data_IF_508543709818
#
_entry.id   IF_508543709818
#
_cell.length_a   1.000
_cell.length_b   1.000
_cell.length_c   1.000
_cell.angle_alpha   90.00
_cell.angle_beta   90.00
_cell.angle_gamma   90.00
#
_symmetry.space_group_name_H-M   'P 1'
#
loop_
_entity.id
_entity.type
_entity.pdbx_description
1 polymer ?
#
# COMPACT_ATOMS: atom_id res chain seq x y z
N UNK A 1 39.88 -34.62 2.34
CA UNK A 1 39.64 -33.15 1.38
C UNK A 1 38.60 -34.25 0.67
N UNK A 2 37.29 -33.64 1.01
CA UNK A 2 35.46 -33.70 0.59
C UNK A 2 35.04 -32.82 -0.37
N UNK A 3 35.12 -33.33 -2.11
CA UNK A 3 34.52 -32.58 -2.93
C UNK A 3 33.35 -32.39 -3.26
N UNK A 4 32.64 -31.35 -2.74
CA UNK A 4 31.16 -31.41 -3.02
C UNK A 4 30.54 -30.72 -4.78
N UNK A 5 29.69 -31.08 -4.99
CA UNK A 5 29.50 -30.91 -6.33
C UNK A 5 29.07 -29.88 -6.35
N UNK A 6 29.51 -28.65 -7.52
CA UNK A 6 28.74 -27.93 -8.08
C UNK A 6 27.56 -28.06 -8.69
N UNK A 7 26.13 -28.10 -8.24
CA UNK A 7 24.82 -28.35 -9.05
C UNK A 7 24.11 -27.77 -8.65
N UNK A 8 24.16 -26.14 -8.68
CA UNK A 8 22.63 -25.39 -8.39
C UNK A 8 23.44 -23.97 -9.08
N UNK A 9 22.68 -23.79 -10.39
CA UNK A 9 22.78 -23.00 -11.38
C UNK A 9 22.35 -23.30 -12.85
N UNK A 10 20.66 -23.26 -12.23
CA UNK A 10 19.92 -23.64 -14.04
C UNK A 10 18.75 -23.63 -13.78
N UNK A 11 17.80 -23.50 -13.42
CA UNK A 11 16.48 -23.65 -12.46
C UNK A 11 15.81 -22.16 -12.39
N UNK A 12 15.80 -21.50 -12.79
CA UNK A 12 15.44 -19.99 -12.70
C UNK A 12 15.17 -19.58 -14.20
N UNK A 13 14.48 -19.61 -14.56
CA UNK A 13 14.33 -18.54 -16.33
C UNK A 13 13.45 -18.81 -16.74
N UNK A 14 12.19 -19.67 -16.26
CA UNK A 14 11.03 -19.63 -17.37
C UNK A 14 9.68 -19.40 -16.88
N UNK A 15 9.27 -18.55 -16.26
CA UNK A 15 8.02 -17.69 -16.28
C UNK A 15 7.71 -16.32 -16.48
N UNK A 16 7.81 -15.76 -17.28
CA UNK A 16 7.20 -13.81 -17.29
C UNK A 16 6.01 -14.09 -19.01
N UNK A 17 5.17 -15.15 -18.04
CA UNK A 17 3.78 -15.31 -19.73
C UNK A 17 2.69 -14.91 -18.87
N UNK A 18 2.33 -14.82 -17.40
CA UNK A 18 1.12 -14.12 -16.63
C UNK A 18 1.26 -12.90 -15.65
N UNK A 19 2.12 -11.82 -16.54
CA UNK A 19 2.07 -10.56 -16.07
C UNK A 19 1.21 -10.19 -17.24
N UNK A 20 -0.01 -10.47 -17.33
CA UNK A 20 -1.33 -9.97 -18.07
C UNK A 20 -1.20 -8.64 -18.12
N UNK A 21 -1.17 -7.92 -19.68
CA UNK A 21 -1.55 -6.63 -19.90
C UNK A 21 -1.63 -5.66 -19.03
N UNK A 22 -0.79 -5.18 -18.05
CA UNK A 22 -1.09 -3.57 -17.66
C UNK A 22 -0.72 -2.42 -18.63
N UNK A 23 -1.88 -2.45 -19.31
CA UNK A 23 -1.10 -1.00 -20.29
C UNK A 23 -1.02 0.22 -19.77
N UNK A 24 -0.16 0.25 -19.86
CA UNK A 24 0.27 1.73 -19.74
C UNK A 24 -0.78 2.50 -19.71
N UNK A 25 -1.31 3.29 -18.53
CA UNK A 25 -2.43 3.85 -18.47
C UNK A 25 -1.95 5.64 -18.10
N UNK A 26 -1.89 5.82 -19.52
CA UNK A 26 -1.04 7.55 -20.27
C UNK A 26 -2.11 8.55 -19.27
N UNK A 27 -1.16 8.54 -18.12
CA UNK A 27 -1.92 9.62 -17.53
C UNK A 27 -1.24 11.58 -18.23
N UNK A 28 -2.66 11.18 -18.94
CA UNK A 28 -3.22 12.47 -19.50
C UNK A 28 -3.39 13.97 -18.17
N UNK A 29 -2.41 14.86 -18.23
CA UNK A 29 -2.40 15.72 -16.70
C UNK A 29 -4.25 16.36 -17.02
N UNK A 30 -4.74 16.08 -16.16
CA UNK A 30 -5.80 16.98 -16.53
C UNK A 30 -5.80 18.86 -16.60
N UNK A 31 -6.80 19.01 -17.30
CA UNK A 31 -6.59 20.60 -17.41
C UNK A 31 -6.03 21.12 -16.23
N UNK A 32 -5.37 22.70 -16.58
CA UNK A 32 -4.64 22.99 -14.87
C UNK A 32 -6.10 23.44 -14.20
N UNK A 33 -6.07 22.99 -12.98
CA UNK A 33 -7.49 23.76 -12.46
C UNK A 33 -7.68 25.24 -12.57
N UNK A 34 -8.44 26.02 -13.08
CA UNK A 34 -8.51 27.67 -13.70
C UNK A 34 -9.02 28.47 -11.98
N UNK A 35 -7.93 28.32 -11.37
CA UNK A 35 -8.73 29.21 -10.14
C UNK A 35 -9.06 30.44 -10.34
N UNK A 36 -10.42 30.13 -10.18
CA UNK A 36 -11.58 31.20 -9.89
C UNK A 36 -11.12 32.39 -8.87
N UNK A 37 -10.06 32.88 -8.45
CA UNK A 37 -10.06 33.93 -7.61
C UNK A 37 -11.97 34.66 -7.03
N UNK A 38 -12.51 34.24 -6.63
CA UNK A 38 -13.20 35.00 -6.22
C UNK A 38 -13.22 35.66 -4.66
N UNK A 39 -12.75 37.01 -4.95
CA UNK A 39 -13.15 38.09 -4.40
C UNK A 39 -14.06 38.24 -3.57
N UNK A 40 -14.49 37.50 -2.43
CA UNK A 40 -15.52 38.46 -1.71
C UNK A 40 -15.81 37.86 -0.21
N UNK A 41 -15.31 39.03 0.32
CA UNK A 41 -15.44 38.75 1.86
C UNK A 41 -16.82 39.77 2.67
N UNK A 42 -17.68 39.19 2.92
CA UNK A 42 -18.74 39.46 3.43
C UNK A 42 -19.44 39.00 4.66
N UNK A 43 -18.72 39.45 5.63
CA UNK A 43 -19.47 39.13 6.69
C UNK A 43 -20.72 39.43 7.14
N UNK A 44 -21.56 38.10 7.22
CA UNK A 44 -22.88 38.21 7.58
C UNK A 44 -22.93 37.68 9.10
N UNK A 45 -23.80 38.16 9.95
CA UNK A 45 -23.99 37.69 10.89
C UNK A 45 -25.24 36.73 11.71
N UNK A 46 -25.04 35.70 12.31
CA UNK A 46 -26.19 34.73 12.29
C UNK A 46 -27.35 34.83 12.87
N UNK A 47 -28.85 34.54 12.47
CA UNK A 47 -29.76 34.79 13.48
C UNK A 47 -29.95 33.38 13.95
N UNK A 48 -30.45 33.95 14.83
CA UNK A 48 -30.90 33.16 16.29
C UNK A 48 -32.23 32.71 15.78
N UNK A 49 -32.09 31.00 16.01
CA UNK A 49 -33.36 30.09 16.70
C UNK A 49 -34.28 29.76 15.44
N UNK A 50 -34.09 28.38 15.22
CA UNK A 50 -35.78 27.71 15.23
C UNK A 50 -35.01 26.37 16.10
N UNK A 51 -36.13 26.36 16.93
CA UNK A 51 -36.43 25.14 17.87
C UNK A 51 -37.15 23.89 16.97
N UNK A 52 -36.78 22.80 16.15
CA UNK A 52 -37.29 21.55 15.61
C UNK A 52 -37.93 20.60 16.42
N UNK A 53 -38.59 20.21 16.55
CA UNK A 53 -39.51 18.94 17.43
C UNK A 53 -39.09 17.90 17.32
N UNK A 54 -39.02 17.24 18.52
CA UNK A 54 -38.26 15.41 18.16
C UNK A 54 -39.23 14.68 16.99
N UNK A 55 -38.57 13.44 16.47
CA UNK A 55 -39.42 12.95 16.24
C UNK A 55 -40.44 11.44 16.98
N UNK A 56 -41.39 11.32 17.19
CA UNK A 56 -42.08 10.11 17.98
C UNK A 56 -41.48 9.13 17.82
N UNK A 57 -41.50 8.21 19.11
CA UNK A 57 -40.95 6.47 18.74
C UNK A 57 -42.04 5.59 18.43
N UNK A 58 -41.38 5.24 17.02
CA UNK A 58 -42.36 4.29 16.59
C UNK A 58 -41.62 2.76 17.16
N UNK A 59 -42.85 2.25 17.97
CA UNK A 59 -42.57 0.90 18.16
C UNK A 59 -42.64 -0.23 17.44
N UNK A 60 -42.00 -1.54 17.93
CA UNK A 60 -41.75 -2.53 16.93
C UNK A 60 -42.56 -3.30 16.52
N UNK A 61 -42.94 -3.99 15.35
CA UNK A 61 -43.96 -4.67 15.05
C UNK A 61 -42.80 -6.07 14.38
N UNK A 62 -42.83 -7.18 15.27
CA UNK A 62 -43.15 -8.64 14.61
C UNK A 62 -45.08 -9.04 15.03
N UNK A 63 -45.24 -9.66 14.53
CA UNK A 63 -44.41 -11.24 13.79
C UNK A 63 -44.95 -11.48 12.17
N UNK A 64 -43.94 -12.32 11.56
CA UNK A 64 -44.38 -13.42 10.46
C UNK A 64 -43.33 -14.29 10.57
N UNK A 65 -44.27 -15.59 11.22
CA UNK A 65 -43.73 -16.98 11.01
C UNK A 65 -43.63 -17.44 9.71
N UNK A 66 -42.54 -17.68 9.67
CA UNK A 66 -42.53 -18.21 7.85
C UNK A 66 -41.86 -20.05 8.58
N UNK A 67 -42.80 -20.21 7.66
CA UNK A 67 -42.82 -22.38 7.55
C UNK A 67 -41.93 -23.16 7.36
N UNK A 68 -42.18 -24.09 7.87
CA UNK A 68 -40.53 -25.00 8.10
C UNK A 68 -41.13 -25.88 6.51
N UNK A 69 -40.47 -25.48 5.98
CA UNK A 69 -40.16 -26.50 4.59
C UNK A 69 -39.05 -28.05 4.28
N UNK A 70 -39.80 -29.10 4.50
CA UNK A 70 -38.67 -30.20 4.10
C UNK A 70 -37.91 -30.26 3.24
N UNK A 71 -36.96 -31.40 3.40
CA UNK A 71 -35.56 -31.27 2.69
C UNK A 71 -36.15 -32.33 1.51
N UNK A 72 -35.71 -32.01 0.45
CA UNK A 72 -36.00 -33.16 -0.88
C UNK A 72 -35.01 -33.98 -1.20
N UNK A 73 -35.13 -35.04 -1.28
CA UNK A 73 -34.34 -36.40 -1.24
C UNK A 73 -33.53 -35.69 -2.81
N UNK A 74 -32.22 -35.55 -2.94
CA UNK A 74 -32.05 -35.58 -4.35
C UNK A 74 -30.94 -36.84 -4.37
N UNK A 75 -31.23 -37.69 -5.61
CA UNK A 75 -30.25 -38.98 -5.71
C UNK A 75 -29.09 -38.56 -6.68
N UNK A 76 -27.77 -38.91 -6.56
CA UNK A 76 -26.50 -39.02 -7.12
C UNK A 76 -27.03 -39.45 -8.61
N UNK A 77 -26.63 -37.92 -9.71
CA UNK A 77 -26.44 -38.19 -10.82
C UNK A 77 -24.73 -38.17 -11.02
N UNK A 78 -24.40 -39.48 -11.19
CA UNK A 78 -23.61 -40.08 -12.39
C UNK A 78 -23.52 -39.58 -13.28
N UNK A 79 -21.93 -38.72 -13.52
CA UNK A 79 -21.52 -38.15 -14.83
C UNK A 79 -20.67 -38.85 -15.20
N UNK A 80 -20.63 -39.38 -15.97
CA UNK A 80 -19.79 -40.00 -17.37
C UNK A 80 -19.02 -38.93 -18.18
N UNK A 81 -17.70 -39.60 -18.04
CA UNK A 81 -17.03 -38.68 -18.66
C UNK A 81 -17.26 -38.18 -20.31
N UNK A 82 -17.29 -37.53 -20.92
CA UNK A 82 -16.95 -37.15 -22.12
C UNK A 82 -16.04 -36.76 -22.50
N UNK A 83 -15.48 -37.38 -23.99
CA UNK A 83 -14.19 -37.04 -24.52
C UNK A 83 -14.41 -35.68 -24.88
N UNK A 84 -13.28 -35.16 -24.66
CA UNK A 84 -12.91 -33.76 -25.54
C UNK A 84 -12.75 -33.89 -26.46
N UNK A 85 -12.84 -33.36 -27.54
CA UNK A 85 -12.28 -32.98 -29.20
C UNK A 85 -11.39 -32.53 -29.18
N UNK A 86 -10.10 -33.12 -29.53
CA UNK A 86 -8.92 -32.29 -30.70
C UNK A 86 -9.72 -31.42 -31.40
N UNK A 87 -9.12 -30.19 -30.93
CA UNK A 87 -8.95 -28.61 -31.74
C UNK A 87 -7.85 -28.84 -32.17
N UNK A 88 -7.51 -29.43 -33.50
CA UNK A 88 -6.21 -28.80 -34.42
C UNK A 88 -6.33 -27.16 -34.73
N UNK A 89 -5.03 -26.42 -34.20
CA UNK A 89 -5.01 -25.12 -34.42
C UNK A 89 -4.37 -24.87 -35.86
N UNK A 90 -4.55 -24.20 -36.75
CA UNK A 90 -4.12 -24.04 -37.71
C UNK A 90 -2.70 -23.22 -37.42
N UNK A 91 -1.67 -23.57 -38.73
CA UNK A 91 -0.34 -23.11 -38.30
C UNK A 91 -0.57 -21.35 -38.50
N UNK A 92 0.27 -20.38 -37.79
CA UNK A 92 0.41 -19.51 -37.88
C UNK A 92 1.55 -19.04 -38.83
N UNK A 93 1.33 -18.44 -40.02
CA UNK A 93 1.82 -17.61 -41.24
C UNK A 93 2.80 -16.64 -40.65
N UNK A 94 3.89 -16.71 -40.34
CA UNK A 94 4.66 -16.15 -40.02
C UNK A 94 4.96 -14.80 -41.51
N UNK A 95 4.16 -13.54 -40.94
CA UNK A 95 4.26 -12.77 -41.62
C UNK A 95 6.31 -11.94 -42.09
N UNK A 96 7.16 -11.97 -42.49
CA UNK A 96 7.87 -11.45 -42.67
C UNK A 96 7.89 -9.71 -43.23
N UNK A 97 8.71 -9.11 -43.16
CA UNK A 97 8.90 -7.68 -43.20
C UNK A 97 8.64 -6.47 -42.97
N UNK A 98 8.46 -5.34 -42.67
CA UNK A 98 9.90 -4.65 -43.28
C UNK A 98 10.37 -3.89 -41.94
N UNK A 99 11.81 -3.30 -42.14
CA UNK A 99 12.59 -1.87 -41.59
C UNK A 99 11.89 -0.84 -42.18
N UNK A 100 11.49 0.35 -41.33
CA UNK A 100 11.14 1.43 -42.06
C UNK A 100 11.65 2.96 -41.23
N UNK A 101 12.30 3.50 -41.57
CA UNK A 101 12.76 4.87 -41.49
C UNK A 101 13.45 5.19 -40.10
N UNK A 102 14.86 5.20 -40.36
CA UNK A 102 15.57 6.38 -39.73
C UNK A 102 15.29 7.63 -39.15
N UNK A 103 14.81 8.56 -37.95
CA UNK A 103 14.40 9.99 -38.03
C UNK A 103 15.90 11.04 -37.94
N UNK A 104 15.50 12.01 -38.61
CA UNK A 104 16.09 12.97 -39.08
C UNK A 104 16.79 13.83 -37.52
N UNK A 105 18.48 13.99 -37.90
CA UNK A 105 18.86 15.22 -37.00
C UNK A 105 18.40 15.91 -37.17
N UNK A 106 18.44 16.68 -36.31
CA UNK A 106 17.84 18.27 -36.67
C UNK A 106 17.98 18.99 -35.26
N UNK A 107 19.18 19.92 -35.14
CA UNK A 107 18.98 21.00 -34.46
C UNK A 107 18.69 20.94 -32.69
N UNK A 108 19.69 21.40 -32.39
CA UNK A 108 20.45 21.84 -30.94
C UNK A 108 20.00 23.16 -31.27
N UNK A 109 19.34 23.82 -30.14
CA UNK A 109 18.75 25.43 -29.94
C UNK A 109 20.29 25.77 -28.70
N UNK A 110 20.60 26.96 -29.27
CA UNK A 110 22.01 27.23 -28.45
C UNK A 110 21.13 28.11 -26.78
N UNK A 111 22.54 27.80 -26.33
CA UNK A 111 22.82 28.75 -24.61
C UNK A 111 22.18 29.97 -24.43
N UNK A 112 21.38 30.49 -24.10
CA UNK A 112 21.05 31.67 -23.11
C UNK A 112 21.58 31.57 -21.69
N UNK A 113 23.12 32.20 -22.05
CA UNK A 113 23.93 32.46 -20.67
C UNK A 113 22.65 33.77 -19.61
N UNK A 114 22.65 33.46 -18.73
CA UNK A 114 21.73 34.04 -17.53
C UNK A 114 23.01 34.41 -16.82
N UNK A 115 23.83 35.79 -16.61
CA UNK A 115 23.84 36.02 -15.90
C UNK A 115 23.72 36.18 -14.27
N UNK A 116 25.11 36.45 -14.15
CA UNK A 116 25.11 36.04 -12.05
C UNK A 116 24.89 37.46 -11.85
N UNK A 117 23.39 37.20 -10.50
CA UNK A 117 23.02 38.27 -9.67
C UNK A 117 23.82 37.99 -7.90
N UNK A 118 23.65 39.02 -7.64
CA UNK A 118 25.07 39.24 -6.26
C UNK A 118 24.39 38.91 -5.03
N UNK A 119 25.37 38.54 -4.43
CA UNK A 119 25.45 38.03 -2.77
C UNK A 119 24.45 39.41 -2.31
N UNK A 120 23.51 38.38 -1.28
CA UNK A 120 23.04 39.42 -0.03
C UNK A 120 23.03 38.50 0.79
N UNK A 121 24.14 37.74 1.60
CA UNK A 121 23.88 37.13 2.86
C UNK A 121 23.50 38.28 4.22
N UNK A 122 22.38 38.30 4.94
CA UNK A 122 22.06 39.10 5.66
C UNK A 122 23.21 38.16 6.85
N UNK A 123 24.21 38.71 7.16
CA UNK A 123 24.81 38.87 8.25
C UNK A 123 24.21 38.54 9.84
N UNK A 124 23.72 37.60 10.45
CA UNK A 124 23.50 37.77 11.82
C UNK A 124 24.32 37.91 13.15
N UNK A 125 24.45 39.14 13.04
CA UNK A 125 25.08 38.88 14.93
C UNK A 125 24.45 37.93 15.72
N UNK A 126 25.70 37.71 15.94
CA UNK A 126 25.56 36.72 17.17
C UNK A 126 26.16 37.39 18.42
N UNK A 127 24.78 37.95 18.91
CA UNK A 127 24.59 38.48 20.43
C UNK A 127 25.09 37.78 20.90
N UNK A 128 26.06 38.00 21.90
CA UNK A 128 26.99 37.04 22.80
C UNK A 128 25.83 37.04 24.19
N UNK A 129 25.04 36.47 24.62
CA UNK A 129 24.40 36.08 25.99
C UNK A 129 24.64 34.88 26.34
N UNK A 130 26.17 35.67 27.20
CA UNK A 130 26.63 34.50 28.00
C UNK A 130 25.86 33.85 29.12
N UNK A 131 25.13 32.64 29.26
CA UNK A 131 24.34 32.02 30.10
C UNK A 131 25.09 32.25 31.76
N UNK A 132 24.25 32.99 32.47
CA UNK A 132 25.13 32.84 34.02
C UNK A 132 25.37 31.70 34.52
N UNK A 133 26.25 31.00 34.60
CA UNK A 133 27.17 30.36 35.49
C UNK A 133 25.86 29.66 36.59
N UNK A 134 24.94 28.98 36.26
CA UNK A 134 23.82 28.73 37.49
C UNK A 134 24.73 27.53 37.68
N UNK A 135 24.21 27.14 39.35
CA UNK A 135 25.00 26.09 40.21
C UNK A 135 24.38 25.19 39.85
N UNK A 136 25.21 23.92 40.06
CA UNK A 136 25.06 22.35 40.04
C UNK A 136 23.85 21.79 41.20
N UNK A 137 22.79 21.92 40.32
CA UNK A 137 21.45 20.73 40.99
C UNK A 137 22.08 19.86 40.12
N UNK A 138 22.22 18.44 41.09
CA UNK A 138 22.45 17.21 40.78
C UNK A 138 21.16 16.50 40.35
N UNK A 139 20.62 16.80 39.16
CA UNK A 139 19.69 16.54 38.40
C UNK A 139 19.59 14.82 38.19
N UNK A 140 20.32 14.20 38.73
CA UNK A 140 20.83 12.36 38.84
C UNK A 140 20.24 11.68 39.73
N UNK A 141 18.61 12.23 40.10
CA UNK A 141 17.89 11.62 41.34
C UNK A 141 16.28 11.24 40.98
N UNK A 142 16.18 11.71 40.13
CA UNK A 142 14.83 11.64 39.44
C UNK A 142 14.27 10.90 38.11
N UNK A 143 15.22 10.35 37.63
CA UNK A 143 14.77 9.54 36.68
C UNK A 143 14.95 8.10 37.56
N UNK A 144 13.81 7.82 37.52
CA UNK A 144 13.02 6.27 37.80
C UNK A 144 13.76 5.23 37.03
N UNK A 145 14.70 4.68 37.52
CA UNK A 145 15.52 3.32 36.55
C UNK A 145 14.08 2.84 36.07
N UNK A 146 14.08 3.10 34.64
CA UNK A 146 13.03 2.56 33.93
C UNK A 146 12.91 0.84 33.91
N UNK A 147 12.36 0.28 34.81
CA UNK A 147 12.83 -1.28 34.95
C UNK A 147 12.55 -2.15 33.67
N UNK A 148 13.55 -2.66 32.91
CA UNK A 148 13.36 -3.31 31.86
C UNK A 148 11.91 -4.27 31.66
N UNK A 149 11.10 -3.47 30.66
CA UNK A 149 9.53 -3.94 30.68
C UNK A 149 9.47 -5.24 30.48
N UNK A 150 9.07 -6.59 30.97
CA UNK A 150 9.21 -8.12 30.80
C UNK A 150 9.04 -8.18 29.77
N UNK A 151 10.23 -9.32 29.27
CA UNK A 151 10.24 -9.26 27.75
C UNK A 151 9.09 -10.56 27.34
N UNK A 152 8.18 -9.15 25.88
CA UNK A 152 6.85 -9.99 25.64
C UNK A 152 7.49 -11.22 24.91
N UNK A 153 6.72 -12.30 25.13
CA UNK A 153 6.91 -13.55 24.49
C UNK A 153 7.14 -13.14 23.12
N UNK A 154 8.09 -13.99 22.22
CA UNK A 154 8.39 -14.12 20.92
C UNK A 154 7.39 -14.70 20.03
N UNK A 155 6.91 -14.13 19.27
CA UNK A 155 5.47 -14.11 18.81
C UNK A 155 5.97 -15.29 17.49
N UNK A 156 5.19 -16.15 17.31
CA UNK A 156 5.50 -17.83 16.70
C UNK A 156 6.24 -17.09 14.93
N UNK A 157 6.80 -18.00 14.50
CA UNK A 157 6.68 -17.41 12.90
C UNK A 157 4.97 -17.45 11.90
N UNK A 158 4.94 -18.28 12.33
CA UNK A 158 3.51 -18.87 11.80
C UNK A 158 2.66 -17.89 11.79
N UNK A 159 2.32 -17.18 12.98
CA UNK A 159 1.71 -15.88 13.52
C UNK A 159 2.01 -14.65 12.72
N UNK A 160 3.29 -14.48 12.47
CA UNK A 160 3.98 -13.10 11.82
C UNK A 160 3.38 -13.57 10.46
N UNK A 161 4.09 -14.69 9.85
CA UNK A 161 3.33 -14.92 8.25
C UNK A 161 2.21 -14.64 8.17
N UNK A 162 1.11 -14.97 9.28
CA UNK A 162 -0.43 -14.84 9.09
C UNK A 162 -0.88 -13.05 9.01
N UNK A 163 -0.47 -12.13 10.15
CA UNK A 163 0.10 -11.13 10.16
C UNK A 163 0.21 -10.01 8.98
N UNK A 164 1.19 -10.89 7.94
CA UNK A 164 1.63 -10.27 7.16
C UNK A 164 1.02 -10.33 5.75
N UNK A 165 0.59 -11.83 5.60
CA UNK A 165 -0.26 -12.16 4.81
C UNK A 165 -1.71 -11.11 4.99
N UNK A 166 -2.43 -11.18 6.00
CA UNK A 166 -3.33 -10.51 5.88
C UNK A 166 -3.40 -8.76 5.52
N UNK A 167 -2.39 -8.55 5.90
CA UNK A 167 -2.04 -6.94 5.84
C UNK A 167 -1.89 -6.92 4.41
N UNK A 168 -1.23 -7.39 3.81
CA UNK A 168 -0.36 -7.38 2.42
C UNK A 168 -1.51 -7.77 0.81
N UNK A 169 -2.34 -9.11 1.39
CA UNK A 169 -4.05 -9.43 0.53
C UNK A 169 -4.63 -8.83 0.88
N UNK A 170 -4.95 -8.25 1.96
CA UNK A 170 -6.06 -7.01 1.95
C UNK A 170 -5.46 -5.51 1.25
N UNK A 171 -4.64 -5.10 1.18
CA UNK A 171 -3.97 -3.91 0.75
C UNK A 171 -3.74 -4.13 -0.64
N UNK A 172 -3.45 -4.81 -1.36
CA UNK A 172 -3.41 -5.77 -2.39
C UNK A 172 -4.72 -5.87 -3.40
N UNK A 173 -5.42 -6.04 -2.56
CA UNK A 173 -6.76 -6.73 -2.96
C UNK A 173 -7.52 -5.27 -3.19
N UNK A 174 -7.43 -4.24 -2.14
CA UNK A 174 -7.77 -3.13 -2.45
C UNK A 174 -7.50 -2.26 -3.42
N UNK A 175 -6.34 -2.75 -3.74
CA UNK A 175 -5.30 -1.52 -4.63
C UNK A 175 -5.95 -2.20 -5.93
N UNK A 176 -6.14 -3.82 -6.06
CA UNK A 176 -7.03 -4.24 -7.50
C UNK A 176 -8.27 -3.46 -7.73
N UNK A 177 -8.99 -3.20 -6.73
CA UNK A 177 -10.29 -2.67 -6.75
C UNK A 177 -10.39 -1.34 -6.64
N UNK A 178 -9.38 -0.72 -6.18
CA UNK A 178 -8.84 0.97 -6.49
C UNK A 178 -8.83 1.30 -8.38
N UNK A 179 -8.48 0.15 -9.03
CA UNK A 179 -8.30 0.09 -10.84
C UNK A 179 -9.30 -0.83 -10.84
N UNK A 180 -10.47 -0.59 -10.43
CA UNK A 180 -11.61 -0.93 -11.30
C UNK A 180 -11.56 -2.48 -11.97
N UNK A 181 -10.90 -3.49 -11.56
CA UNK A 181 -10.52 -4.65 -12.09
C UNK A 181 -11.70 -5.44 -11.77
N UNK A 182 -12.06 -6.50 -12.62
CA UNK A 182 -13.17 -7.38 -12.06
C UNK A 182 -13.30 -8.41 -10.63
N UNK A 183 -14.57 -8.40 -9.84
CA UNK A 183 -14.61 -8.53 -8.73
C UNK A 183 -13.81 -10.10 -8.79
N UNK A 184 -14.00 -11.04 -9.51
CA UNK A 184 -13.40 -12.20 -9.45
C UNK A 184 -11.58 -11.92 -9.85
N UNK A 185 -10.76 -11.23 -9.73
CA UNK A 185 -9.87 -10.36 -9.36
C UNK A 185 -9.25 -10.44 -8.14
N UNK A 186 -10.52 -9.71 -7.39
CA UNK A 186 -9.74 -9.11 -6.34
C UNK A 186 -10.13 -10.17 -5.20
N UNK A 187 -11.75 -10.62 -5.30
CA UNK A 187 -12.10 -11.54 -4.04
C UNK A 187 -11.18 -12.87 -3.44
N UNK A 188 -10.83 -13.59 -4.44
CA UNK A 188 -9.88 -14.61 -4.07
C UNK A 188 -8.77 -14.20 -3.27
N UNK A 189 -8.21 -13.04 -3.51
CA UNK A 189 -7.54 -12.52 -2.72
C UNK A 189 -7.86 -12.09 -1.16
N UNK A 190 -8.83 -11.17 -1.28
CA UNK A 190 -9.78 -10.33 -0.46
C UNK A 190 -9.99 -11.86 0.51
N UNK A 191 -10.47 -12.93 0.21
CA UNK A 191 -10.95 -14.10 0.83
C UNK A 191 -9.67 -14.73 1.72
N UNK A 192 -8.56 -14.94 0.91
CA UNK A 192 -7.22 -15.15 1.54
C UNK A 192 -6.75 -14.59 2.84
N UNK A 193 -7.14 -13.12 2.51
CA UNK A 193 -6.70 -12.13 3.66
C UNK A 193 -7.60 -12.23 5.14
N UNK A 194 -8.84 -12.60 4.22
CA UNK A 194 -9.62 -13.00 5.66
C UNK A 194 -9.39 -14.04 6.93
N UNK A 195 -9.18 -15.08 5.54
CA UNK A 195 -8.48 -16.40 6.13
C UNK A 195 -7.29 -16.02 7.23
N UNK A 196 -6.61 -15.42 6.59
CA UNK A 196 -5.25 -15.33 7.56
C UNK A 196 -5.60 -14.52 8.66
N UNK A 197 -6.37 -13.34 8.50
CA UNK A 197 -6.81 -12.31 9.56
C UNK A 197 -7.39 -13.29 10.90
N UNK A 198 -8.41 -14.23 10.06
CA UNK A 198 -9.23 -15.19 10.85
C UNK A 198 -7.88 -15.75 11.97
N UNK A 199 -6.96 -16.70 11.87
CA UNK A 199 -6.33 -17.56 12.12
C UNK A 199 -5.41 -16.57 13.00
N UNK A 200 -5.29 -15.58 13.34
CA UNK A 200 -4.37 -14.92 13.84
C UNK A 200 -5.65 -13.81 14.82
N UNK A 201 -6.39 -13.56 14.52
CA UNK A 201 -7.57 -12.85 15.25
C UNK A 201 -7.65 -11.85 14.85
N UNK A 202 -7.17 -10.92 14.10
CA UNK A 202 -7.25 -9.52 13.39
C UNK A 202 -8.03 -9.15 12.85
N UNK A 203 -9.06 -8.24 13.18
CA UNK A 203 -9.70 -7.65 12.53
C UNK A 203 -10.09 -7.28 10.83
N UNK A 204 -10.17 -7.51 9.59
CA UNK A 204 -9.83 -6.70 8.32
C UNK A 204 -10.99 -5.52 8.41
N UNK A 205 -10.78 -4.37 7.45
CA UNK A 205 -11.86 -3.39 7.32
C UNK A 205 -12.56 -3.67 5.74
N UNK A 206 -14.00 -3.55 6.34
CA UNK A 206 -14.34 -3.86 4.18
C UNK A 206 -13.36 -3.07 3.50
N UNK A 207 -13.41 -3.32 2.03
CA UNK A 207 -12.94 -2.34 0.95
C UNK A 207 -13.88 -1.16 1.18
N UNK A 208 -13.25 -0.14 1.10
CA UNK A 208 -13.77 1.34 0.84
C UNK A 208 -14.79 1.20 -0.08
N UNK A 209 -15.81 1.93 0.34
CA UNK A 209 -16.86 2.68 -1.22
C UNK A 209 -16.44 4.16 -1.34
N UNK A 210 -16.33 4.16 -2.59
CA UNK A 210 -16.23 5.76 -2.98
C UNK A 210 -17.58 6.55 -2.25
N UNK A 211 -17.31 7.25 -1.99
CA UNK A 211 -18.58 8.60 -1.92
C UNK A 211 -18.94 9.81 -2.72
N UNK A 212 -20.23 9.80 -2.91
CA UNK A 212 -20.30 10.65 -3.92
C UNK A 212 -19.06 12.14 -4.64
N UNK A 213 -18.72 11.69 -5.30
CA UNK A 213 -17.79 12.66 -6.05
C UNK A 213 -16.04 11.91 -5.86
N UNK A 214 -16.10 11.54 -5.35
CA UNK A 214 -14.48 10.28 -4.94
C UNK A 214 -14.41 9.56 -6.29
N UNK A 215 -13.29 9.23 -6.54
CA UNK A 215 -13.12 7.89 -7.61
C UNK A 215 -12.61 7.13 -6.32
N UNK A 216 -13.16 5.44 -7.06
CA UNK A 216 -12.57 4.13 -6.15
C UNK A 216 -11.01 4.51 -5.69
N UNK A 217 -10.44 5.15 -6.19
CA UNK A 217 -8.48 5.12 -6.26
C UNK A 217 -9.09 6.59 -5.35
N UNK A 218 -9.46 7.68 -5.39
CA UNK A 218 -8.98 8.13 -3.91
C UNK A 218 -9.83 7.51 -2.33
N UNK A 219 -10.47 6.71 -3.11
CA UNK A 219 -11.24 6.10 -0.76
C UNK A 219 -10.13 5.19 -1.39
N UNK A 220 -9.70 4.06 -1.85
CA UNK A 220 -8.54 3.82 -1.44
C UNK A 220 -7.58 4.08 -0.70
N UNK A 221 -7.28 5.05 -1.23
CA UNK A 221 -5.55 5.65 -1.28
C UNK A 221 -5.97 6.52 0.63
N UNK A 222 -7.27 7.11 0.78
CA UNK A 222 -7.42 7.80 2.06
C UNK A 222 -7.95 6.51 3.27
N UNK A 223 -8.43 5.34 2.36
CA UNK A 223 -8.21 4.03 3.68
C UNK A 223 -7.06 3.49 4.05
N UNK A 224 -6.20 3.44 2.89
CA UNK A 224 -4.66 3.03 3.30
C UNK A 224 -3.79 4.22 4.33
N UNK A 225 -3.82 5.08 4.03
CA UNK A 225 -3.72 5.97 4.58
C UNK A 225 -4.05 6.46 5.94
N UNK A 226 -5.40 6.41 5.82
CA UNK A 226 -6.17 7.06 7.55
C UNK A 226 -6.46 5.62 8.38
N UNK A 227 -7.63 5.68 9.02
CA UNK A 227 -8.17 4.91 10.56
C UNK A 227 -8.11 3.60 9.65
N UNK A 228 -8.77 2.80 8.57
CA UNK A 228 -9.29 1.83 8.11
C UNK A 228 -8.02 1.30 8.53
N UNK A 229 -6.62 1.36 7.59
CA UNK A 229 -5.07 0.92 8.22
C UNK A 229 -4.47 0.86 9.43
N UNK A 230 -4.93 1.94 10.32
CA UNK A 230 -4.62 2.31 11.14
C UNK A 230 -5.11 1.05 12.39
N UNK A 231 -6.26 0.95 12.39
CA UNK A 231 -7.01 -0.58 12.76
C UNK A 231 -6.58 -1.18 12.74
N UNK A 232 -6.02 -1.98 11.57
CA UNK A 232 -5.17 -2.98 11.38
C UNK A 232 -4.05 -3.16 11.80
N UNK A 233 -3.28 -1.92 11.96
CA UNK A 233 -2.13 -2.27 12.50
C UNK A 233 -2.16 -1.87 14.24
N UNK A 234 -3.00 -1.08 14.68
CA UNK A 234 -3.34 -1.14 16.05
C UNK A 234 -3.76 -2.98 16.66
N UNK A 235 -4.44 -3.69 15.71
CA UNK A 235 -5.27 -4.75 15.90
C UNK A 235 -3.89 -5.46 16.12
N UNK A 236 -3.28 -5.32 15.05
CA UNK A 236 -1.98 -6.14 14.90
C UNK A 236 -1.16 -6.41 16.08
N UNK A 237 -0.68 -4.72 16.93
CA UNK A 237 0.30 -4.30 17.99
C UNK A 237 -0.37 -5.14 19.35
N UNK A 238 -1.31 -4.30 18.92
CA UNK A 238 -2.23 -4.90 20.86
C UNK A 238 -2.05 -6.61 20.90
N UNK A 239 -1.69 -7.35 20.12
CA UNK A 239 -2.20 -9.19 20.16
C UNK A 239 -0.60 -9.46 20.30
N UNK A 240 0.15 -8.71 19.04
CA UNK A 240 1.78 -9.46 18.91
C UNK A 240 2.77 -8.78 19.22
N UNK A 241 2.65 -7.60 19.40
CA UNK A 241 3.92 -6.57 20.37
C UNK A 241 3.47 -5.36 18.80
N UNK A 242 4.22 -4.60 18.81
CA UNK A 242 5.05 -3.39 18.23
C UNK A 242 5.35 -4.28 16.73
N UNK A 243 6.28 -5.42 16.89
CA UNK A 243 6.95 -5.58 15.42
C UNK A 243 6.28 -6.31 14.34
N UNK A 244 4.70 -7.00 15.11
CA UNK A 244 3.57 -7.32 14.39
C UNK A 244 3.12 -6.21 13.62
N UNK A 245 2.76 -4.81 14.21
CA UNK A 245 2.00 -3.72 13.96
C UNK A 245 3.01 -3.38 12.90
N UNK A 246 4.27 -3.04 12.60
CA UNK A 246 5.55 -2.61 11.88
C UNK A 246 5.34 -3.30 10.94
N UNK A 247 5.15 -5.09 11.05
CA UNK A 247 5.15 -5.90 9.59
C UNK A 247 3.53 -5.55 9.02
N UNK A 248 2.79 -4.96 9.66
CA UNK A 248 0.92 -4.66 8.92
C UNK A 248 1.27 -3.52 8.06
N UNK A 249 2.35 -2.44 8.80
CA UNK A 249 2.03 -1.26 8.41
C UNK A 249 2.84 -1.50 6.86
N UNK A 250 4.09 -2.51 7.09
CA UNK A 250 5.22 -2.00 5.86
C UNK A 250 4.09 -2.84 4.92
N UNK A 251 3.89 -3.96 5.08
CA UNK A 251 2.67 -4.02 3.75
C UNK A 251 1.61 -3.48 3.03
N UNK A 252 1.13 -2.55 4.02
CA UNK A 252 0.58 -1.88 3.54
C UNK A 252 0.58 -0.94 2.83
N UNK A 253 1.83 0.18 3.05
CA UNK A 253 2.46 0.96 2.69
C UNK A 253 2.89 0.46 1.09
N UNK A 254 3.79 -0.45 1.42
CA UNK A 254 4.29 -0.82 -0.18
C UNK A 254 2.85 -0.94 -1.25
N UNK A 255 1.83 -1.49 -0.57
CA UNK A 255 0.89 -1.69 -2.10
C UNK A 255 0.20 -0.51 -1.83
N UNK A 256 0.40 0.25 -1.10
CA UNK A 256 0.02 1.94 -1.14
C UNK A 256 0.70 2.72 -1.97
N UNK A 257 2.07 2.47 -1.88
CA UNK A 257 2.50 2.99 -3.17
C UNK A 257 2.40 2.61 -4.98
N UNK A 258 1.70 0.88 -5.00
CA UNK A 258 1.12 1.21 -5.85
C UNK A 258 -0.13 1.78 -6.90
N UNK A 259 -0.53 2.92 -6.25
CA UNK A 259 -1.26 4.12 -6.25
C UNK A 259 -0.87 5.23 -6.10
N UNK A 260 -0.41 5.63 -5.29
CA UNK A 260 0.22 7.05 -5.25
C UNK A 260 1.86 7.57 -5.86
N UNK A 261 2.36 6.44 -5.77
CA UNK A 261 3.82 6.72 -6.22
C UNK A 261 3.80 7.42 -7.46
N UNK A 262 5.06 8.27 -7.37
CA UNK A 262 5.66 9.10 -8.74
C UNK A 262 6.40 9.60 -8.16
N UNK A 263 7.78 9.37 -9.09
CA UNK A 263 9.33 10.41 -8.65
C UNK A 263 8.98 12.06 -9.28
N UNK A 264 8.37 11.95 -10.15
CA UNK A 264 7.78 13.21 -10.26
C UNK A 264 7.03 14.33 -9.21
N UNK A 265 6.43 13.37 -8.35
CA UNK A 265 5.33 14.47 -7.39
C UNK A 265 6.13 14.62 -6.21
N UNK A 266 6.08 15.53 -5.46
CA UNK A 266 6.03 16.44 -4.29
C UNK A 266 6.71 15.39 -3.23
N UNK A 267 5.25 14.45 -3.06
CA UNK A 267 5.66 13.87 -1.98
C UNK A 267 6.34 12.68 -1.87
N UNK A 268 6.80 11.86 -2.71
CA UNK A 268 8.03 11.05 -3.05
C UNK A 268 8.91 11.02 -2.21
N UNK A 269 9.48 12.19 -1.86
CA UNK A 269 10.89 11.43 -0.53
C UNK A 269 10.13 11.26 0.95
N UNK A 270 8.39 12.24 0.90
CA UNK A 270 7.86 11.66 2.19
C UNK A 270 7.00 10.16 2.50
N UNK A 271 6.62 9.42 0.82
CA UNK A 271 6.62 8.25 0.67
C UNK A 271 7.87 7.20 0.94
N UNK A 272 9.02 7.32 0.21
CA UNK A 272 9.89 6.75 0.97
C UNK A 272 10.32 6.63 1.93
N UNK A 273 10.46 7.52 3.41
CA UNK A 273 11.08 8.01 4.65
C UNK A 273 9.32 7.47 5.38
N UNK A 274 8.21 7.77 4.91
CA UNK A 274 7.41 6.25 5.29
C UNK A 274 7.38 5.07 5.63
N UNK A 275 7.63 4.50 4.53
CA UNK A 275 8.05 2.97 3.97
C UNK A 275 8.99 2.56 4.77
N UNK A 276 10.60 3.27 4.77
CA UNK A 276 11.61 2.89 5.86
C UNK A 276 11.54 3.13 7.08
N UNK A 277 10.49 4.14 7.54
CA UNK A 277 10.10 3.95 9.04
C UNK A 277 9.32 2.73 9.63
N UNK A 278 8.20 2.56 8.86
CA UNK A 278 7.00 1.15 8.55
C UNK A 278 8.42 -0.25 8.39
N UNK A 279 9.37 -0.17 7.60
CA UNK A 279 10.09 -1.35 7.64
C UNK A 279 11.10 -1.37 8.70
N UNK A 280 11.72 -0.64 9.13
CA UNK A 280 12.28 -0.35 10.36
C UNK A 280 11.69 -0.90 11.50
N UNK A 281 10.33 -0.57 12.39
CA UNK A 281 9.64 -1.29 12.76
C UNK A 281 9.18 -2.47 12.64
N UNK A 282 9.12 -2.98 11.62
CA UNK A 282 8.67 -4.43 11.46
C UNK A 282 9.49 -5.63 12.02
N UNK A 283 10.58 -5.58 12.55
CA UNK A 283 11.48 -6.59 12.26
C UNK A 283 12.46 -7.13 11.13
N UNK A 284 11.62 -7.04 9.98
CA UNK A 284 12.10 -7.60 9.40
C UNK A 284 14.15 -7.07 8.61
N UNK A 285 14.80 -8.09 8.60
CA UNK A 285 15.74 -8.24 8.22
C UNK A 285 15.82 -6.87 6.75
N UNK A 286 16.73 -6.42 7.17
CA UNK A 286 17.43 -5.13 6.07
C UNK A 286 17.43 -5.36 4.72
N UNK A 287 18.51 -6.71 4.43
CA UNK A 287 18.33 -7.62 3.05
C UNK A 287 17.13 -7.42 2.34
N UNK A 288 15.70 -7.18 3.33
CA UNK A 288 14.41 -7.72 2.98
C UNK A 288 13.94 -6.53 2.12
N UNK A 289 14.32 -5.69 2.84
CA UNK A 289 12.98 -4.04 2.27
C UNK A 289 14.29 -2.97 2.09
N UNK A 290 15.46 -2.77 1.88
CA UNK A 290 16.46 -2.45 1.69
C UNK A 290 16.95 -1.40 0.05
N UNK A 291 16.82 -2.84 -0.30
CA UNK A 291 16.89 -2.67 -2.14
C UNK A 291 15.16 -1.64 -2.44
N UNK A 292 14.37 -1.52 -2.30
CA UNK A 292 13.16 -1.38 -1.82
C UNK A 292 13.51 0.38 -1.66
N UNK A 293 13.77 0.48 -0.53
CA UNK A 293 14.07 2.02 0.26
C UNK A 293 14.95 2.66 -0.63
N UNK A 294 15.75 2.58 -1.06
CA UNK A 294 16.87 2.66 -1.65
C UNK A 294 16.22 3.25 -3.07
N UNK A 295 15.93 2.46 -3.95
CA UNK A 295 14.82 2.63 -5.22
C UNK A 295 14.17 3.86 -4.95
N UNK A 296 13.22 3.90 -4.59
CA UNK A 296 12.34 5.17 -3.73
C UNK A 296 12.89 6.20 -3.41
N UNK A 297 13.67 6.48 -2.27
CA UNK A 297 15.15 7.26 -2.05
C UNK A 297 15.90 7.71 -3.23
N UNK A 298 16.30 7.47 -4.54
CA UNK A 298 16.77 7.34 -5.41
C UNK A 298 15.79 8.00 -6.56
N UNK A 299 14.21 8.01 -6.45
CA UNK A 299 13.63 8.41 -7.49
C UNK A 299 13.66 7.62 -8.19
N UNK A 300 13.42 6.20 -8.25
CA UNK A 300 13.28 5.28 -8.98
C UNK A 300 11.93 5.00 -10.27
N UNK A 301 12.04 5.33 -11.16
CA UNK A 301 11.01 4.92 -12.24
C UNK A 301 9.50 4.16 -11.38
N UNK A 302 8.19 4.21 -12.17
CA UNK A 302 7.67 3.55 -11.65
C UNK A 302 7.16 2.79 -11.72
N UNK A 303 7.58 1.54 -13.01
CA UNK A 303 7.89 0.44 -13.67
C UNK A 303 8.77 -0.45 -12.62
N UNK A 304 10.14 0.38 -12.32
CA UNK A 304 11.05 -0.55 -11.20
C UNK A 304 10.42 -0.39 -9.66
N UNK A 305 9.87 0.72 -9.47
CA UNK A 305 9.46 0.62 -7.85
C UNK A 305 8.03 -0.18 -8.05
N UNK A 306 7.68 -0.79 -9.22
CA UNK A 306 6.18 -1.61 -8.93
C UNK A 306 6.55 -2.99 -9.05
N UNK A 307 8.05 -3.31 -9.69
CA UNK A 307 8.48 -4.65 -10.11
C UNK A 307 9.06 -5.10 -8.83
N UNK A 308 9.86 -3.68 -7.80
CA UNK A 308 10.53 -4.01 -6.89
C UNK A 308 9.19 -4.54 -5.52
N UNK A 309 8.45 -3.66 -5.52
CA UNK A 309 7.10 -3.74 -4.73
C UNK A 309 6.88 -5.84 -4.79
N UNK A 310 6.31 -6.01 -6.16
CA UNK A 310 6.31 -7.28 -5.97
C UNK A 310 7.61 -8.59 -5.63
N UNK A 311 8.59 -7.90 -6.05
CA UNK A 311 9.59 -8.99 -5.17
C UNK A 311 10.37 -8.38 -4.18
N UNK A 312 9.86 -7.63 -3.13
CA UNK A 312 9.68 -7.54 -2.00
C UNK A 312 8.61 -8.29 -1.13
N UNK A 313 7.34 -8.51 -1.83
CA UNK A 313 6.36 -9.08 -0.61
C UNK A 313 6.24 -10.70 -0.88
N UNK A 314 7.34 -11.37 -2.02
CA UNK A 314 7.69 -12.32 -2.42
C UNK A 314 8.84 -12.92 -1.32
N UNK A 315 9.63 -11.94 -1.42
CA UNK A 315 10.74 -12.15 -0.42
C UNK A 315 10.42 -12.46 1.12
N UNK A 316 9.58 -11.93 1.27
CA UNK A 316 8.99 -11.64 3.09
C UNK A 316 8.23 -12.82 3.31
N UNK A 317 7.45 -13.16 2.35
CA UNK A 317 6.55 -14.55 2.48
C UNK A 317 7.31 -15.50 2.47
N UNK A 318 8.52 -15.93 1.52
CA UNK A 318 9.39 -17.16 1.93
C UNK A 318 10.71 -16.42 3.01
N UNK A 319 10.35 -15.65 3.83
CA UNK A 319 11.42 -14.87 5.12
C UNK A 319 10.76 -15.75 6.16
N UNK A 320 9.28 -15.15 6.03
CA UNK A 320 8.62 -15.64 7.47
C UNK A 320 8.08 -17.46 7.68
N UNK A 321 8.41 -17.71 6.60
CA UNK A 321 7.68 -19.35 6.20
C UNK A 321 8.95 -20.60 6.41
N UNK A 322 9.99 -19.60 7.11
CA UNK A 322 10.87 -20.73 7.65
C UNK A 322 11.44 -20.02 9.04
#
# INVERSE_FOLDING_TARGET
>A
MKRLPLLTAAALCVLPALLGCWEEIKYEPGPAAVRHETADNSTAEPPASAVSPAPEPVLPTEPAEIATAAPADTAPVEHSPAEAPLVETPPLDLATETPVAEPPAAASPEAVATPADAATQPSLEADGAQPPAGEGASFDELFPSETPAPDSPAVAPAERLAVWQAAQKWSFAAAMYAKQLPAERYEATLAEAAAAAVSVGVELPPLPKAGDGASPEQAVVAALQGEPAAAVIASATERFGPAAGGLANVAIRSNLLLLSYSPRRGDAAIQAGDFTAAAEASALPAEAWQPLATLLDGGGEYVAVRSAIFAFHRQVDELLAH
#
